data_IF_841525439339
#
_entry.id   IF_841525439339
#
_cell.length_a   1.000
_cell.length_b   1.000
_cell.length_c   1.000
_cell.angle_alpha   90.00
_cell.angle_beta   90.00
_cell.angle_gamma   90.00
#
_symmetry.space_group_name_H-M   'P 1'
#
loop_
_entity.id
_entity.type
_entity.pdbx_description
1 polymer ?
#
# COMPACT_ATOMS: atom_id res chain seq x y z
N UNK A 1 31.15 36.92 32.88
CA UNK A 1 29.92 35.87 33.31
C UNK A 1 28.89 35.55 32.46
N UNK A 2 28.85 34.15 31.23
CA UNK A 2 27.82 34.56 30.31
C UNK A 2 26.69 33.29 31.11
N UNK A 3 25.61 33.77 31.25
CA UNK A 3 24.13 32.56 31.48
C UNK A 3 24.05 32.27 30.46
N UNK A 4 24.62 30.95 30.54
CA UNK A 4 23.46 30.14 29.08
C UNK A 4 22.49 29.59 29.31
N UNK A 5 21.39 30.65 29.02
CA UNK A 5 20.06 30.11 29.54
C UNK A 5 19.80 28.99 28.14
N UNK A 6 19.91 27.52 28.92
CA UNK A 6 19.66 26.27 28.10
C UNK A 6 18.14 26.39 28.29
N UNK A 7 17.21 26.83 27.34
CA UNK A 7 15.89 26.36 27.32
C UNK A 7 15.79 24.96 27.00
N UNK A 8 15.63 24.17 28.24
CA UNK A 8 14.68 22.84 28.85
C UNK A 8 13.03 22.42 28.02
N UNK A 9 13.37 22.66 27.03
CA UNK A 9 11.80 21.68 26.34
C UNK A 9 11.42 20.83 27.36
N UNK A 10 10.67 21.16 28.28
CA UNK A 10 10.10 20.09 29.39
C UNK A 10 9.30 18.73 28.50
N UNK A 11 10.11 18.18 27.50
CA UNK A 11 9.38 16.81 26.53
C UNK A 11 8.79 16.13 27.84
N UNK A 12 7.31 16.47 27.80
CA UNK A 12 6.47 15.27 28.90
C UNK A 12 6.40 14.18 28.83
N UNK A 13 7.49 13.51 30.00
CA UNK A 13 7.92 12.67 30.71
C UNK A 13 6.18 11.05 30.66
N UNK A 14 6.13 11.47 29.56
CA UNK A 14 4.67 10.19 29.44
C UNK A 14 5.51 9.17 28.04
N UNK A 15 5.99 8.07 28.95
CA UNK A 15 6.16 6.62 27.93
C UNK A 15 4.96 6.91 26.96
N UNK A 16 5.65 6.50 25.45
CA UNK A 16 4.91 6.42 24.61
C UNK A 16 4.08 4.62 24.37
N UNK A 17 2.94 4.71 24.75
CA UNK A 17 2.30 3.12 24.87
C UNK A 17 1.82 2.41 23.45
N UNK A 18 2.72 1.68 22.93
CA UNK A 18 2.30 0.69 21.94
C UNK A 18 1.45 -0.61 22.32
N UNK A 19 0.25 -0.37 22.07
CA UNK A 19 -0.77 -1.57 22.54
C UNK A 19 -1.12 -2.49 21.24
N UNK A 20 -0.45 -3.68 21.36
CA UNK A 20 -0.99 -5.08 20.39
C UNK A 20 -1.54 -5.29 20.27
N UNK A 21 -2.81 -5.19 19.30
CA UNK A 21 -3.72 -6.01 18.81
C UNK A 21 -3.63 -7.51 18.89
N UNK A 22 -4.92 -7.94 19.13
CA UNK A 22 -5.32 -9.43 19.04
C UNK A 22 -4.59 -10.48 17.67
N UNK A 23 -5.62 -9.85 16.96
CA UNK A 23 -5.43 -10.55 15.53
C UNK A 23 -5.22 -8.95 14.76
N UNK A 24 -4.36 -8.78 13.23
CA UNK A 24 -3.97 -7.82 12.27
C UNK A 24 -4.58 -8.51 10.72
N UNK A 25 -5.52 -8.20 10.14
CA UNK A 25 -5.32 -8.54 8.34
C UNK A 25 -4.85 -7.26 7.68
N UNK A 26 -4.02 -8.00 6.82
CA UNK A 26 -2.93 -6.94 6.33
C UNK A 26 -3.33 -7.34 4.36
N UNK A 27 -3.54 -6.54 3.88
CA UNK A 27 -4.16 -6.29 2.37
C UNK A 27 -2.82 -6.01 1.27
N UNK A 28 -1.73 -5.68 1.92
CA UNK A 28 -0.88 -5.07 1.45
C UNK A 28 0.91 -6.23 1.70
N UNK A 29 1.62 -6.14 0.78
CA UNK A 29 3.04 -6.98 0.40
C UNK A 29 4.07 -6.77 1.94
N UNK A 30 3.28 -6.24 3.02
CA UNK A 30 4.51 -5.92 3.70
C UNK A 30 3.55 -5.44 5.32
N UNK A 31 3.98 -6.23 6.61
CA UNK A 31 3.03 -5.68 7.86
C UNK A 31 3.78 -4.33 8.41
N UNK A 32 3.25 -3.18 8.40
CA UNK A 32 3.54 -1.66 9.21
C UNK A 32 2.76 -2.17 10.84
N UNK A 33 3.40 -1.62 11.40
CA UNK A 33 2.89 -1.21 12.86
C UNK A 33 1.83 -1.09 12.98
N UNK A 34 1.16 0.28 12.17
CA UNK A 34 -0.22 0.37 12.45
C UNK A 34 -1.24 -0.78 12.22
N UNK A 35 -0.59 -1.94 12.01
CA UNK A 35 -1.54 -2.60 11.11
C UNK A 35 -1.84 -3.89 12.41
N UNK A 36 -0.79 -3.86 13.14
CA UNK A 36 -0.18 -4.87 14.51
C UNK A 36 -0.80 -4.21 15.62
N UNK A 37 -0.53 -2.57 15.97
CA UNK A 37 -0.78 -2.08 17.16
C UNK A 37 -1.21 -0.65 17.10
N UNK A 38 -1.54 -0.30 18.37
CA UNK A 38 -2.23 0.94 18.03
C UNK A 38 -0.93 1.90 18.97
N UNK A 39 -1.05 3.31 18.65
CA UNK A 39 0.07 4.28 19.32
C UNK A 39 -0.43 5.16 20.39
N UNK A 40 -0.33 5.24 21.19
CA UNK A 40 -0.64 6.01 22.30
C UNK A 40 0.28 6.78 22.92
N UNK A 41 -0.22 7.63 23.56
CA UNK A 41 0.27 9.15 24.01
C UNK A 41 1.89 9.43 23.46
N UNK A 42 1.71 9.74 21.86
CA UNK A 42 2.67 10.41 21.22
C UNK A 42 1.92 11.62 20.32
N UNK A 43 2.92 12.15 19.92
CA UNK A 43 1.86 13.39 18.78
C UNK A 43 2.11 12.98 17.87
N UNK A 44 0.89 13.39 17.14
CA UNK A 44 0.24 13.11 15.69
C UNK A 44 1.73 13.23 14.56
N UNK A 45 2.61 13.65 14.81
CA UNK A 45 3.73 13.61 13.66
C UNK A 45 4.31 12.24 14.00
N UNK A 46 4.80 11.60 15.01
CA UNK A 46 5.45 10.65 15.64
C UNK A 46 4.52 9.32 15.60
N UNK A 47 2.96 9.62 16.01
CA UNK A 47 1.93 8.25 15.57
C UNK A 47 2.30 7.97 14.29
N UNK A 48 2.35 9.15 13.09
CA UNK A 48 1.89 9.21 11.50
C UNK A 48 3.28 8.00 11.28
N UNK A 49 4.38 8.55 11.66
CA UNK A 49 5.76 7.90 11.41
C UNK A 49 5.88 6.53 11.66
N UNK A 50 5.35 6.26 13.17
CA UNK A 50 5.65 4.97 13.66
C UNK A 50 4.26 4.16 12.83
N UNK A 51 3.02 4.14 12.93
CA UNK A 51 2.00 3.73 12.37
C UNK A 51 2.64 3.03 10.72
N UNK A 52 3.41 4.25 10.08
CA UNK A 52 4.04 3.90 8.45
C UNK A 52 5.10 2.88 8.63
N UNK A 53 5.59 2.26 10.10
CA UNK A 53 7.20 2.08 9.66
C UNK A 53 6.84 0.19 9.65
N UNK A 54 7.59 -0.33 8.21
CA UNK A 54 7.74 -1.85 7.83
C UNK A 54 8.22 -2.76 8.71
N UNK A 55 7.72 -3.35 9.65
CA UNK A 55 8.00 -4.01 10.29
C UNK A 55 9.03 -5.86 9.75
N UNK A 56 7.61 -6.62 8.59
CA UNK A 56 8.18 -7.29 7.58
C UNK A 56 7.45 -7.81 6.65
N UNK A 57 7.85 -8.56 5.58
CA UNK A 57 7.12 -9.02 4.22
C UNK A 57 5.51 -9.29 5.16
N UNK A 58 4.73 -9.25 4.42
CA UNK A 58 3.66 -9.94 4.53
C UNK A 58 3.86 -11.31 4.84
N UNK A 59 2.87 -12.39 5.12
CA UNK A 59 2.09 -13.78 5.69
C UNK A 59 1.85 -13.77 3.81
N UNK A 60 1.91 -15.11 3.35
CA UNK A 60 1.41 -15.57 1.64
C UNK A 60 0.15 -15.32 1.62
N UNK A 61 -0.41 -15.28 0.78
CA UNK A 61 -1.45 -14.76 0.58
C UNK A 61 -2.53 -16.17 1.29
N UNK A 62 -3.56 -15.86 2.19
CA UNK A 62 -4.66 -16.89 2.83
C UNK A 62 -4.32 -17.44 3.54
N UNK A 63 -2.87 -17.14 4.38
CA UNK A 63 -2.21 -17.89 5.24
C UNK A 63 -1.94 -16.70 6.68
N UNK A 64 -2.10 -17.22 7.72
CA UNK A 64 -1.94 -16.55 8.79
C UNK A 64 -0.55 -16.84 9.79
N UNK A 65 0.53 -15.63 10.05
CA UNK A 65 1.46 -15.96 10.65
C UNK A 65 1.13 -15.23 12.40
N UNK A 66 2.06 -15.98 12.87
CA UNK A 66 2.02 -14.81 14.65
C UNK A 66 3.28 -14.42 15.15
N UNK A 67 2.93 -13.28 15.14
CA UNK A 67 4.30 -12.34 15.72
C UNK A 67 4.18 -11.86 16.92
N UNK A 68 5.42 -12.66 17.67
CA UNK A 68 5.37 -12.46 19.02
C UNK A 68 6.29 -11.21 19.39
N UNK A 69 5.62 -10.37 20.78
CA UNK A 69 6.22 -9.26 20.78
C UNK A 69 7.67 -8.88 21.10
N UNK A 70 8.54 -9.98 21.61
CA UNK A 70 10.20 -10.27 21.09
C UNK A 70 10.14 -9.80 19.76
N UNK A 71 9.68 -10.56 18.93
CA UNK A 71 9.94 -10.10 17.33
C UNK A 71 9.80 -8.96 17.17
N UNK A 72 8.64 -7.84 17.66
CA UNK A 72 8.38 -6.80 17.38
C UNK A 72 9.17 -5.88 17.97
N UNK A 73 9.91 -6.05 19.31
CA UNK A 73 10.64 -5.55 20.08
C UNK A 73 12.01 -5.33 19.02
N UNK A 74 12.50 -6.74 18.24
CA UNK A 74 13.73 -6.63 18.00
C UNK A 74 13.96 -5.87 16.70
N UNK A 75 12.29 -5.75 16.32
CA UNK A 75 12.52 -5.32 15.19
C UNK A 75 12.40 -3.43 14.68
N UNK A 76 11.99 -3.03 15.84
CA UNK A 76 11.75 -1.96 16.01
C UNK A 76 13.31 -1.11 16.53
N UNK A 77 13.82 -2.52 17.91
CA UNK A 77 14.97 -1.76 17.69
C UNK A 77 15.73 -1.65 16.13
N UNK A 78 15.47 -2.68 15.53
CA UNK A 78 16.62 -2.68 14.45
C UNK A 78 16.03 -1.29 13.14
N UNK A 79 15.07 -1.14 13.28
CA UNK A 79 14.58 0.27 12.89
C UNK A 79 14.96 1.84 13.64
N UNK A 80 15.77 1.59 14.48
CA UNK A 80 16.54 2.91 15.36
C UNK A 80 15.36 3.07 16.63
N UNK A 81 14.49 2.84 17.22
CA UNK A 81 13.13 3.08 17.67
C UNK A 81 13.81 2.82 19.16
N UNK A 82 13.74 4.00 19.90
CA UNK A 82 14.17 4.06 21.34
C UNK A 82 13.19 3.42 22.33
N UNK A 83 13.30 2.67 22.87
CA UNK A 83 12.54 1.33 23.44
C UNK A 83 12.56 1.82 24.96
N UNK A 84 13.15 2.53 25.65
CA UNK A 84 13.36 2.86 26.76
C UNK A 84 12.31 4.45 26.71
N UNK A 85 11.77 4.93 26.19
CA UNK A 85 10.64 5.60 26.43
C UNK A 85 9.37 5.10 25.78
N UNK A 86 9.70 4.12 25.25
CA UNK A 86 8.22 2.83 25.02
C UNK A 86 7.76 1.71 25.80
N UNK A 87 6.30 2.00 26.03
CA UNK A 87 5.69 0.96 26.76
C UNK A 87 4.85 0.00 25.90
N UNK A 88 5.25 -0.82 25.55
CA UNK A 88 4.49 -2.16 25.35
C UNK A 88 3.73 -2.81 25.93
N UNK A 89 2.44 -2.46 25.53
CA UNK A 89 1.03 -3.23 25.73
C UNK A 89 -0.18 -3.89 25.42
N UNK A 90 -0.99 -4.50 25.76
CA UNK A 90 -1.61 -5.55 25.18
C UNK A 90 -1.45 -6.97 25.11
N UNK A 91 -1.86 -7.47 23.89
CA UNK A 91 -1.48 -8.54 23.25
C UNK A 91 0.28 -9.40 23.56
N UNK A 92 0.60 -10.33 23.87
CA UNK A 92 1.99 -10.77 23.71
C UNK A 92 2.21 -11.28 22.57
N UNK A 93 1.46 -11.57 21.69
CA UNK A 93 1.47 -12.07 20.12
C UNK A 93 0.19 -11.87 19.44
N UNK A 94 0.25 -11.43 18.42
CA UNK A 94 -0.42 -10.61 16.83
C UNK A 94 -0.51 -12.06 16.05
N UNK A 95 -1.83 -12.33 15.81
CA UNK A 95 -1.97 -13.20 14.41
C UNK A 95 -2.19 -12.40 13.30
N UNK A 96 -1.14 -12.45 12.41
CA UNK A 96 -1.59 -11.51 11.12
C UNK A 96 -1.91 -12.55 10.34
N UNK A 97 -2.90 -11.98 9.12
CA UNK A 97 -3.80 -12.87 7.97
C UNK A 97 -3.43 -11.78 7.07
N UNK A 98 -2.79 -12.63 5.98
CA UNK A 98 -2.98 -11.65 4.64
C UNK A 98 -3.96 -12.18 3.75
N UNK A 99 -4.91 -11.31 3.44
CA UNK A 99 -6.40 -11.46 2.61
C UNK A 99 -5.85 -12.20 1.07
N UNK A 100 -6.59 -12.80 1.10
CA UNK A 100 -6.65 -13.58 -0.23
C UNK A 100 -7.02 -12.72 -1.30
N UNK A 101 -6.46 -12.31 -2.31
CA UNK A 101 -6.78 -11.68 -3.60
C UNK A 101 -7.77 -12.47 -4.09
N UNK A 102 -9.26 -12.68 -3.86
CA UNK A 102 -9.76 -13.15 -5.19
C UNK A 102 -9.95 -12.50 -6.47
N UNK A 103 -8.36 -12.64 -7.28
CA UNK A 103 -8.60 -12.00 -8.39
C UNK A 103 -9.20 -12.88 -9.49
N UNK A 104 -10.44 -12.38 -9.28
CA UNK A 104 -11.71 -12.64 -10.47
C UNK A 104 -10.76 -12.33 -11.66
N UNK A 105 -10.67 -13.55 -12.00
CA UNK A 105 -9.35 -13.36 -13.23
C UNK A 105 -10.16 -12.25 -14.07
N UNK A 106 -9.30 -10.70 -14.43
CA UNK A 106 -9.76 -10.20 -15.67
C UNK A 106 -9.21 -11.26 -16.66
N UNK A 107 -10.14 -11.44 -16.80
CA UNK A 107 -10.22 -12.10 -18.57
C UNK A 107 -9.41 -10.83 -19.68
N UNK A 108 -8.10 -10.98 -19.33
CA UNK A 108 -7.20 -10.47 -20.65
C UNK A 108 -7.58 -11.60 -21.73
N UNK A 109 -8.48 -11.19 -22.41
CA UNK A 109 -9.31 -12.18 -23.53
C UNK A 109 -7.79 -12.26 -24.51
N UNK A 110 -7.32 -13.21 -24.40
CA UNK A 110 -6.29 -13.39 -25.43
C UNK A 110 -6.84 -13.37 -26.60
N UNK A 111 -6.50 -11.61 -27.48
CA UNK A 111 -7.37 -11.50 -28.54
C UNK A 111 -7.01 -12.64 -29.50
N UNK A 112 -7.47 -13.19 -29.91
CA UNK A 112 -7.48 -14.30 -30.76
C UNK A 112 -7.07 -13.57 -32.28
N UNK A 113 -6.66 -14.09 -33.00
CA UNK A 113 -6.18 -13.70 -34.36
C UNK A 113 -7.33 -13.62 -35.09
N UNK A 114 -8.95 -13.83 -35.02
CA UNK A 114 -9.65 -13.65 -35.39
C UNK A 114 -10.47 -12.43 -34.50
N UNK A 115 -10.56 -12.09 -33.25
CA UNK A 115 -10.68 -11.18 -33.24
C UNK A 115 -9.75 -9.71 -33.22
N UNK A 116 -8.59 -9.74 -33.86
CA UNK A 116 -7.62 -8.87 -34.02
C UNK A 116 -8.24 -8.30 -35.32
N UNK A 117 -8.73 -9.74 -36.12
CA UNK A 117 -9.06 -9.26 -38.05
C UNK A 117 -10.66 -8.55 -37.89
N UNK A 118 -11.73 -8.88 -37.09
CA UNK A 118 -12.64 -8.21 -36.91
C UNK A 118 -13.06 -6.45 -36.29
N UNK A 119 -11.57 -6.21 -35.69
CA UNK A 119 -11.35 -5.17 -35.27
C UNK A 119 -10.96 -4.12 -36.14
N UNK A 120 -10.22 -4.97 -37.01
CA UNK A 120 -9.27 -4.27 -38.33
C UNK A 120 -10.99 -4.00 -39.10
N UNK A 121 -11.48 -4.92 -39.66
CA UNK A 121 -12.60 -4.57 -40.80
C UNK A 121 -13.50 -3.83 -40.36
N UNK A 122 -13.76 -3.26 -39.31
CA UNK A 122 -14.58 -2.66 -38.97
C UNK A 122 -14.45 -1.32 -38.60
N UNK A 123 -12.83 -0.77 -38.18
CA UNK A 123 -12.44 0.37 -38.57
C UNK A 123 -11.57 0.73 -39.90
N UNK A 124 -11.54 -0.56 -40.79
CA UNK A 124 -11.45 -0.24 -41.96
C UNK A 124 -12.99 0.23 -42.83
N UNK A 125 -14.05 -0.45 -42.50
CA UNK A 125 -15.41 0.20 -42.75
C UNK A 125 -15.96 1.33 -42.28
N UNK A 126 -15.55 1.28 -41.07
CA UNK A 126 -16.10 2.95 -40.43
C UNK A 126 -14.84 4.25 -41.33
N UNK A 127 -13.57 4.25 -41.34
CA UNK A 127 -13.26 5.09 -42.20
C UNK A 127 -13.78 5.08 -43.83
N UNK A 128 -14.16 4.32 -44.43
CA UNK A 128 -14.37 3.99 -45.73
C UNK A 128 -15.63 4.68 -45.39
N UNK A 129 -16.53 4.66 -44.45
CA UNK A 129 -17.63 5.38 -44.86
C UNK A 129 -17.80 7.10 -43.97
N UNK A 130 -16.47 7.58 -43.25
CA UNK A 130 -16.37 8.71 -42.90
C UNK A 130 -15.65 9.49 -44.13
N UNK A 131 -15.15 8.93 -45.16
CA UNK A 131 -14.37 9.56 -46.48
C UNK A 131 -15.84 9.92 -47.17
N UNK A 132 -16.33 8.74 -47.07
CA UNK A 132 -17.47 8.76 -48.27
C UNK A 132 -18.47 10.57 -48.18
N UNK A 133 -18.84 9.73 -46.41
CA UNK A 133 -19.48 11.20 -46.01
C UNK A 133 -18.81 12.31 -46.47
N UNK A 134 -17.45 12.93 -45.73
CA UNK A 134 -16.70 13.97 -45.76
C UNK A 134 -16.46 14.15 -47.26
N UNK A 135 -16.42 13.51 -48.17
CA UNK A 135 -16.08 14.06 -49.47
C UNK A 135 -17.16 13.29 -50.33
N UNK A 136 -18.23 13.89 -50.79
CA UNK A 136 -18.82 13.51 -51.95
C UNK A 136 -19.02 13.70 -53.18
N UNK A 137 -17.44 14.71 -53.17
CA UNK A 137 -17.42 15.43 -54.40
C UNK A 137 -15.55 14.89 -55.35
N UNK A 138 -14.87 13.83 -54.71
CA UNK A 138 -13.62 12.99 -55.24
C UNK A 138 -13.52 12.74 -56.90
N UNK A 139 -15.15 12.99 -57.34
CA UNK A 139 -14.69 12.50 -59.36
C UNK A 139 -13.64 13.41 -59.78
N UNK A 140 -12.89 14.78 -58.88
CA UNK A 140 -12.10 15.51 -59.56
C UNK A 140 -10.75 15.33 -59.54
N UNK A 141 -10.49 14.14 -59.11
CA UNK A 141 -8.73 13.83 -58.46
C UNK A 141 -8.61 12.00 -59.75
N UNK A 142 -9.21 12.10 -60.99
CA UNK A 142 -8.52 11.13 -61.37
C UNK A 142 -7.50 11.56 -61.72
N UNK A 143 -6.29 11.20 -61.80
CA UNK A 143 -5.34 11.45 -62.73
C UNK A 143 -5.19 10.85 -63.82
N UNK A 144 -4.94 11.20 -65.08
CA UNK A 144 -5.02 10.82 -66.68
C UNK A 144 -3.53 10.06 -67.10
#
# INVERSE_FOLDING_TARGET
>A
MLVCCCVCSVDSLQAEILRLKATARVNTSVVRLGDIADVLHADPEQVTRMQGMILQPAPPQGRTQVITISQIRGRLQALGVDLSQLELTGRSQVQVSSQEVHQEPQQQAVTTQQDQQQAEQKVQQALTDWIRSSYPNSKQFSLK
#
